data_IF_121566758692
#
_entry.id   IF_121566758692
#
_cell.length_a   1.000
_cell.length_b   1.000
_cell.length_c   1.000
_cell.angle_alpha   90.00
_cell.angle_beta   90.00
_cell.angle_gamma   90.00
#
_symmetry.space_group_name_H-M   'P 1'
#
loop_
_entity.id
_entity.type
_entity.pdbx_description
1 polymer ?
#
# COMPACT_ATOMS: atom_id res chain seq x y z
N UNK A 1 -21.39 23.73 -8.27
CA UNK A 1 -19.88 22.83 -7.77
C UNK A 1 -19.93 22.54 -6.67
N UNK A 2 -20.34 23.21 -5.69
CA UNK A 2 -20.25 22.70 -4.09
C UNK A 2 -21.18 21.94 -3.59
N UNK A 3 -22.03 21.20 -4.24
CA UNK A 3 -23.21 20.26 -3.87
C UNK A 3 -22.69 19.04 -4.39
N UNK A 4 -22.10 18.77 -5.49
CA UNK A 4 -21.75 17.13 -5.75
C UNK A 4 -20.47 16.93 -4.52
N UNK A 5 -19.44 17.98 -3.78
CA UNK A 5 -18.11 18.04 -3.11
C UNK A 5 -18.89 17.69 -1.73
N UNK A 6 -19.65 18.12 -1.11
CA UNK A 6 -20.45 18.17 -0.18
C UNK A 6 -21.25 16.66 -0.03
N UNK A 7 -21.61 16.38 -1.32
CA UNK A 7 -22.36 14.99 -1.22
C UNK A 7 -21.38 13.88 -0.95
N UNK A 8 -20.41 13.99 -1.37
CA UNK A 8 -19.28 13.29 -1.90
C UNK A 8 -18.63 12.85 -0.21
N UNK A 9 -18.96 13.93 0.67
CA UNK A 9 -18.60 14.27 2.25
C UNK A 9 -19.36 13.24 2.63
N UNK A 10 -20.07 13.45 2.77
CA UNK A 10 -21.71 12.92 3.39
C UNK A 10 -21.49 11.81 3.25
N UNK A 11 -21.22 11.03 1.95
CA UNK A 11 -21.04 9.40 1.14
C UNK A 11 -19.71 8.95 2.72
N UNK A 12 -18.97 9.54 2.31
CA UNK A 12 -17.53 9.04 2.93
C UNK A 12 -17.55 9.30 4.54
N UNK A 13 -18.09 10.38 4.89
CA UNK A 13 -18.23 9.86 6.46
C UNK A 13 -19.21 9.26 6.83
N UNK A 14 -20.38 8.53 5.81
CA UNK A 14 -21.54 7.57 6.20
C UNK A 14 -20.66 6.46 6.41
N UNK A 15 -19.68 6.21 5.26
CA UNK A 15 -19.19 5.22 5.37
C UNK A 15 -17.82 4.48 5.99
N UNK A 16 -17.10 5.29 6.79
CA UNK A 16 -15.77 5.58 7.67
C UNK A 16 -16.33 5.90 8.73
N UNK A 17 -17.37 6.51 9.20
CA UNK A 17 -17.86 6.02 10.56
C UNK A 17 -17.32 7.90 10.83
N UNK A 18 -17.95 8.38 11.51
CA UNK A 18 -17.67 10.06 12.18
C UNK A 18 -16.73 9.99 12.87
N UNK A 19 -16.33 8.94 13.46
CA UNK A 19 -15.59 8.77 14.62
C UNK A 19 -13.75 8.38 14.72
N UNK A 20 -14.32 7.89 13.24
CA UNK A 20 -12.41 6.87 12.67
C UNK A 20 -12.30 8.53 11.88
N UNK A 21 -12.63 9.88 11.82
CA UNK A 21 -12.30 10.97 11.21
C UNK A 21 -11.68 12.25 12.01
N UNK A 22 -10.41 12.31 12.30
CA UNK A 22 -9.87 13.13 12.41
C UNK A 22 -10.49 14.67 12.02
N UNK A 23 -10.43 15.51 12.87
CA UNK A 23 -10.63 16.84 12.23
C UNK A 23 -9.97 17.62 11.62
N UNK A 24 -8.65 17.51 11.57
CA UNK A 24 -7.39 17.82 10.24
C UNK A 24 -7.98 16.69 9.35
N UNK A 25 -8.20 15.91 9.00
CA UNK A 25 -8.38 14.71 7.49
C UNK A 25 -9.76 15.37 7.11
N UNK A 26 -10.98 15.91 8.52
CA UNK A 26 -12.01 16.62 7.50
C UNK A 26 -11.72 18.15 7.13
N UNK A 27 -10.60 18.87 7.32
CA UNK A 27 -10.49 20.01 7.09
C UNK A 27 -9.46 19.50 5.36
N UNK A 28 -9.14 18.80 5.15
CA UNK A 28 -7.95 18.65 4.10
C UNK A 28 -9.07 17.78 3.03
N UNK A 29 -9.68 17.11 3.29
CA UNK A 29 -11.08 16.45 2.67
C UNK A 29 -11.77 17.49 1.85
N UNK A 30 -12.20 18.50 3.21
CA UNK A 30 -13.21 19.69 2.57
C UNK A 30 -12.52 20.42 1.40
N UNK A 31 -11.02 20.86 1.86
CA UNK A 31 -10.50 21.50 0.79
C UNK A 31 -10.53 21.11 -0.57
N UNK A 32 -10.11 19.35 -0.58
CA UNK A 32 -10.36 19.03 -1.87
C UNK A 32 -11.53 18.46 -2.62
N UNK A 33 -11.63 19.53 -3.07
CA UNK A 33 -12.93 19.31 -4.20
C UNK A 33 -12.57 18.88 -5.48
N UNK A 34 -12.99 17.53 -5.86
CA UNK A 34 -12.85 16.52 -6.91
C UNK A 34 -12.84 18.29 -8.55
N UNK A 35 -12.28 17.66 -9.11
CA UNK A 35 -12.58 18.37 -10.94
C UNK A 35 -13.47 17.90 -11.25
N UNK A 36 -14.27 18.61 -11.87
CA UNK A 36 -15.66 17.89 -12.90
C UNK A 36 -15.43 17.11 -13.96
N UNK A 37 -13.98 16.87 -14.02
CA UNK A 37 -13.41 16.32 -15.34
C UNK A 37 -13.35 14.86 -15.51
N UNK A 38 -14.13 13.91 -14.02
CA UNK A 38 -14.41 12.65 -13.83
C UNK A 38 -15.65 12.25 -15.00
N UNK A 39 -15.83 12.19 -16.03
CA UNK A 39 -17.01 12.23 -16.56
C UNK A 39 -17.47 10.67 -16.93
N UNK A 40 -16.70 9.80 -16.36
CA UNK A 40 -17.08 8.02 -16.61
C UNK A 40 -17.28 7.24 -14.80
N UNK A 41 -18.71 7.35 -15.11
CA UNK A 41 -19.08 6.61 -13.89
C UNK A 41 -18.41 5.42 -13.44
N UNK A 42 -17.31 4.68 -14.36
CA UNK A 42 -16.95 3.67 -13.71
C UNK A 42 -15.38 3.82 -12.86
N UNK A 43 -15.22 5.28 -12.88
CA UNK A 43 -14.08 6.00 -12.43
C UNK A 43 -14.12 5.50 -10.96
N UNK A 44 -15.25 5.50 -10.10
CA UNK A 44 -15.92 6.13 -8.89
C UNK A 44 -15.38 4.40 -8.22
N UNK A 45 -15.62 3.44 -8.57
CA UNK A 45 -15.69 1.95 -8.32
C UNK A 45 -13.66 1.46 -8.59
N UNK A 46 -12.98 2.28 -8.95
CA UNK A 46 -11.77 1.92 -9.33
C UNK A 46 -10.69 2.79 -9.49
N UNK A 47 -9.58 2.33 -9.27
CA UNK A 47 -7.72 3.42 -8.78
C UNK A 47 -7.85 4.20 -10.81
N UNK A 48 -8.11 4.74 -11.26
CA UNK A 48 -7.57 5.33 -12.73
C UNK A 48 -6.42 6.15 -12.27
N UNK A 49 -5.55 6.79 -11.34
CA UNK A 49 -4.87 7.67 -11.52
C UNK A 49 -5.13 9.07 -12.41
N UNK A 50 -5.92 9.67 -12.30
CA UNK A 50 -6.22 10.62 -13.13
C UNK A 50 -6.24 10.34 -15.15
N UNK A 51 -6.39 8.95 -15.25
CA UNK A 51 -6.88 8.74 -16.24
C UNK A 51 -7.87 9.00 -16.82
N UNK A 52 -8.51 9.46 -18.08
CA UNK A 52 -10.24 9.74 -18.26
C UNK A 52 -10.02 9.24 -19.80
N UNK A 53 -11.60 8.94 -19.94
CA UNK A 53 -11.92 8.73 -21.68
C UNK A 53 -11.66 10.39 -22.35
N UNK A 54 -10.75 9.81 -23.25
CA UNK A 54 -10.70 11.06 -24.49
C UNK A 54 -11.41 11.38 -25.51
N UNK A 55 -12.55 11.96 -25.69
CA UNK A 55 -13.29 12.43 -27.10
C UNK A 55 -12.39 12.96 -28.08
N UNK A 56 -12.89 12.96 -29.37
CA UNK A 56 -12.23 13.44 -30.23
C UNK A 56 -12.80 12.97 -31.94
N UNK A 57 -12.15 13.33 -32.61
CA UNK A 57 -12.26 12.82 -33.79
C UNK A 57 -11.24 11.77 -34.27
N UNK A 58 -11.48 11.11 -35.89
CA UNK A 58 -11.13 10.05 -36.57
C UNK A 58 -11.11 11.07 -38.05
N UNK A 59 -9.59 11.77 -38.39
CA UNK A 59 -9.40 12.42 -39.55
C UNK A 59 -9.17 11.27 -40.92
N UNK A 60 -9.80 11.77 -42.06
CA UNK A 60 -9.45 10.59 -43.38
C UNK A 60 -8.49 10.89 -43.55
N UNK A 61 -7.32 9.63 -44.04
CA UNK A 61 -5.89 10.20 -44.79
C UNK A 61 -6.15 11.19 -46.24
N UNK A 62 -7.62 10.81 -46.63
CA UNK A 62 -7.79 11.70 -48.45
C UNK A 62 -7.27 13.25 -47.90
N UNK A 63 -6.68 13.93 -47.10
CA UNK A 63 -5.97 14.96 -46.74
C UNK A 63 -4.63 15.37 -47.33
N UNK A 64 -4.06 14.24 -47.35
CA UNK A 64 -2.44 14.33 -47.56
C UNK A 64 -1.77 13.60 -49.20
N UNK A 65 -2.97 13.16 -49.85
CA UNK A 65 -2.76 13.38 -51.83
C UNK A 65 -2.71 14.66 -52.05
N UNK A 66 -2.99 15.53 -51.92
CA UNK A 66 -3.31 16.72 -52.94
C UNK A 66 -2.41 17.62 -52.24
N UNK A 67 -0.88 17.55 -52.12
CA UNK A 67 0.24 18.22 -51.64
C UNK A 67 0.82 17.71 -53.08
N UNK A 68 1.06 16.80 -53.20
CA UNK A 68 1.76 16.23 -54.29
C UNK A 68 1.93 16.41 -56.31
N UNK A 69 0.03 16.59 -55.66
CA UNK A 69 -0.28 16.49 -57.82
C UNK A 69 -0.45 18.15 -57.80
N UNK A 70 -0.35 18.94 -57.49
CA UNK A 70 -0.17 20.27 -57.71
C UNK A 70 1.15 20.99 -58.44
N UNK A 71 1.65 20.06 -59.10
CA UNK A 71 3.39 20.47 -59.57
C UNK A 71 3.10 20.23 -61.54
N UNK A 72 2.18 19.56 -62.00
CA UNK A 72 1.71 19.46 -63.15
C UNK A 72 0.11 19.79 -63.58
N UNK A 73 -0.53 20.19 -63.41
CA UNK A 73 -2.07 20.24 -63.46
C UNK A 73 -2.26 21.88 -63.82
N UNK A 74 -2.20 21.98 -65.73
CA UNK A 74 -2.18 23.44 -66.33
C UNK A 74 -3.64 24.26 -65.59
N UNK A 75 -3.55 25.55 -65.92
CA UNK A 75 -4.65 26.40 -65.72
C UNK A 75 -6.10 25.80 -66.86
N UNK A 76 -7.43 25.39 -65.91
CA UNK A 76 -8.40 25.91 -66.50
C UNK A 76 -9.70 24.81 -65.46
N UNK A 77 -9.11 24.41 -64.79
CA UNK A 77 -10.88 25.05 -63.74
C UNK A 77 -10.86 24.87 -62.40
N UNK A 78 -10.31 26.42 -61.97
CA UNK A 78 -11.11 26.99 -60.86
C UNK A 78 -12.00 27.78 -61.05
N UNK A 79 -13.08 27.41 -60.25
CA UNK A 79 -13.48 27.93 -58.90
C UNK A 79 -14.95 27.08 -58.65
N UNK A 80 -15.44 25.87 -59.03
CA UNK A 80 -16.53 25.29 -58.84
C UNK A 80 -16.44 24.30 -57.58
N UNK A 81 -15.57 23.92 -57.57
CA UNK A 81 -15.41 22.95 -56.75
C UNK A 81 -14.58 23.58 -54.99
N UNK A 82 -14.47 25.03 -54.70
CA UNK A 82 -13.57 25.31 -53.37
C UNK A 82 -14.90 25.62 -52.51
N UNK A 83 -15.63 24.54 -52.14
CA UNK A 83 -16.42 24.25 -51.07
C UNK A 83 -16.41 22.20 -50.80
N UNK A 84 -15.73 22.16 -51.23
CA UNK A 84 -16.07 20.67 -50.58
C UNK A 84 -14.50 19.80 -49.95
N UNK A 85 -13.44 20.57 -49.22
CA UNK A 85 -12.53 19.96 -48.48
C UNK A 85 -12.54 20.54 -47.48
N UNK A 86 -13.72 19.72 -47.17
CA UNK A 86 -14.17 19.82 -45.43
C UNK A 86 -13.54 18.14 -45.26
N UNK A 87 -12.01 17.57 -44.54
CA UNK A 87 -12.17 15.69 -44.39
C UNK A 87 -13.08 15.71 -43.44
N UNK A 88 -13.54 14.41 -44.01
CA UNK A 88 -14.43 13.51 -43.38
C UNK A 88 -13.91 13.29 -41.65
N UNK A 89 -14.67 14.02 -40.87
CA UNK A 89 -14.22 13.90 -39.26
C UNK A 89 -15.08 13.37 -38.63
N UNK A 90 -14.98 12.04 -38.30
CA UNK A 90 -15.59 10.95 -37.57
C UNK A 90 -15.62 11.27 -36.14
N UNK A 91 -16.63 10.74 -35.11
CA UNK A 91 -16.19 10.82 -33.74
C UNK A 91 -15.83 9.71 -33.28
N UNK A 92 -14.97 10.27 -32.43
CA UNK A 92 -14.49 8.50 -31.64
C UNK A 92 -14.03 8.91 -30.44
N UNK A 93 -13.61 7.87 -29.85
CA UNK A 93 -13.64 7.54 -28.10
C UNK A 93 -12.33 6.53 -28.10
N UNK A 94 -11.49 7.37 -27.36
CA UNK A 94 -10.38 6.62 -26.50
C UNK A 94 -10.58 6.51 -25.17
N UNK A 95 -10.71 4.72 -24.72
CA UNK A 95 -10.60 4.29 -23.30
C UNK A 95 -9.46 4.42 -22.60
N UNK A 96 -9.54 4.61 -21.24
CA UNK A 96 -7.81 4.11 -21.09
C UNK A 96 -7.67 2.38 -20.72
N UNK A 97 -6.92 1.52 -20.67
CA UNK A 97 -6.84 0.21 -20.64
C UNK A 97 -7.00 0.02 -19.17
N UNK A 98 -8.11 -0.52 -18.86
CA UNK A 98 -8.24 -1.24 -17.45
C UNK A 98 -8.38 -2.33 -17.44
N UNK A 99 -8.14 -3.14 -15.88
CA UNK A 99 -7.91 -4.42 -15.88
C UNK A 99 -8.53 -4.53 -14.23
N UNK A 100 -9.01 -5.62 -14.04
CA UNK A 100 -8.93 -6.45 -12.68
C UNK A 100 -7.92 -6.87 -12.21
N UNK A 101 -7.52 -6.45 -10.84
CA UNK A 101 -6.17 -7.22 -10.38
C UNK A 101 -6.74 -7.32 -8.96
N UNK A 102 -5.80 -7.82 -8.30
CA UNK A 102 -5.47 -8.18 -6.82
C UNK A 102 -4.34 -7.77 -6.46
N UNK A 103 -4.63 -6.51 -5.75
CA UNK A 103 -3.30 -6.12 -5.09
C UNK A 103 -3.28 -6.36 -3.39
N UNK A 104 -2.19 -6.81 -3.28
CA UNK A 104 -1.42 -6.77 -1.58
C UNK A 104 -1.84 -5.13 -1.01
N UNK A 105 -1.98 -5.24 -0.14
CA UNK A 105 -1.90 -4.53 1.32
C UNK A 105 -1.16 -4.82 2.33
N UNK A 106 -0.39 -4.64 2.93
CA UNK A 106 0.27 -5.02 3.60
C UNK A 106 -0.23 -4.51 5.33
N UNK A 107 -0.86 -3.21 5.05
CA UNK A 107 -1.90 -2.68 6.55
C UNK A 107 -2.83 -3.60 6.70
N UNK A 108 -3.37 -3.93 6.14
CA UNK A 108 -4.68 -4.93 6.01
C UNK A 108 -4.22 -6.37 5.86
N UNK A 109 -3.51 -7.54 5.43
CA UNK A 109 -2.74 -8.34 5.36
C UNK A 109 -3.54 -9.02 4.50
N UNK A 110 -4.28 -8.56 3.31
CA UNK A 110 -4.97 -9.02 2.31
C UNK A 110 -5.06 -8.39 1.02
N UNK A 111 -5.31 -9.44 0.43
CA UNK A 111 -5.74 -9.19 -1.05
C UNK A 111 -6.97 -8.04 -1.55
N UNK A 112 -6.86 -6.99 -2.12
CA UNK A 112 -8.02 -6.01 -2.17
C UNK A 112 -7.99 -6.35 -4.04
N UNK A 113 -8.81 -6.69 -4.54
CA UNK A 113 -9.97 -6.75 -5.64
C UNK A 113 -10.30 -5.60 -6.31
N UNK A 114 -9.29 -4.85 -6.68
CA UNK A 114 -9.97 -3.11 -8.01
C UNK A 114 -9.32 -3.07 -9.08
N UNK A 115 -10.38 -2.80 -9.78
CA UNK A 115 -10.60 -2.75 -10.96
C UNK A 115 -9.44 -1.31 -11.24
N UNK A 116 -7.81 -1.42 -12.18
CA UNK A 116 -6.93 -0.44 -12.24
C UNK A 116 -6.42 0.11 -13.23
N UNK A 117 -6.62 1.29 -13.98
CA UNK A 117 -5.45 1.40 -15.03
C UNK A 117 -4.17 1.14 -15.31
N UNK A 118 -3.79 0.69 -16.11
CA UNK A 118 -2.48 -0.16 -16.31
C UNK A 118 -1.43 1.49 -16.12
N UNK A 119 -1.37 2.58 -16.05
CA UNK A 119 -0.83 3.43 -15.58
C UNK A 119 -0.73 3.59 -14.26
N UNK A 120 -1.66 3.28 -13.40
CA UNK A 120 -2.15 3.50 -11.98
C UNK A 120 -1.40 1.68 -11.63
N UNK A 121 -1.19 0.69 -12.31
CA UNK A 121 -0.85 -0.26 -11.83
C UNK A 121 1.01 0.38 -11.69
N UNK A 122 1.38 0.70 -12.87
CA UNK A 122 3.31 1.06 -12.94
C UNK A 122 3.50 2.66 -11.67
N UNK A 123 2.23 3.28 -11.29
CA UNK A 123 2.29 3.89 -10.18
C UNK A 123 2.68 3.42 -8.50
N UNK A 124 1.53 2.38 -8.55
CA UNK A 124 1.78 1.53 -7.66
C UNK A 124 2.78 0.87 -7.38
N UNK A 125 3.68 0.25 -8.29
CA UNK A 125 4.60 -0.47 -8.52
C UNK A 125 5.99 0.40 -8.42
N UNK A 126 5.87 1.53 -8.51
CA UNK A 126 7.04 2.81 -8.57
C UNK A 126 6.61 3.27 -6.99
N UNK A 127 5.81 3.37 -6.53
CA UNK A 127 5.82 4.00 -5.24
C UNK A 127 5.77 2.75 -4.00
N UNK A 128 5.93 1.36 -4.28
CA UNK A 128 6.18 -0.01 -3.59
C UNK A 128 5.21 -0.68 -3.02
N UNK A 129 4.33 -0.38 -3.63
CA UNK A 129 2.63 -1.08 -2.94
C UNK A 129 1.61 -0.29 -2.92
N UNK A 130 0.48 -0.73 -2.90
CA UNK A 130 -1.07 0.14 -2.93
C UNK A 130 -1.36 1.01 -1.79
N UNK A 131 -0.58 0.98 -0.26
CA UNK A 131 -1.03 1.54 0.61
C UNK A 131 0.04 2.86 0.61
N UNK A 132 1.01 2.83 0.21
CA UNK A 132 2.23 3.90 0.04
C UNK A 132 1.78 4.61 -1.40
N UNK A 133 1.27 4.01 -2.13
CA UNK A 133 0.75 4.72 -3.07
C UNK A 133 -0.22 5.74 -2.85
N UNK A 134 -1.26 5.02 -1.59
CA UNK A 134 -2.39 5.73 -1.22
C UNK A 134 -2.00 6.87 -0.44
N UNK A 135 -1.07 7.08 0.14
CA UNK A 135 -0.41 7.91 1.09
C UNK A 135 0.39 8.90 0.14
N UNK A 136 1.21 8.47 -0.28
CA UNK A 136 2.13 9.38 -1.28
C UNK A 136 0.98 10.55 -2.42
N UNK A 137 -0.13 9.61 -2.51
CA UNK A 137 -0.75 10.25 -3.89
C UNK A 137 -1.53 11.60 -3.22
N UNK A 138 -1.65 13.02 -3.80
CA UNK A 138 -2.06 14.14 -2.62
C UNK A 138 -3.90 13.52 -3.34
N UNK A 139 -4.53 14.05 -2.31
CA UNK A 139 -6.02 13.94 -2.68
C UNK A 139 -6.84 14.81 -3.80
N UNK A 140 -5.89 15.56 -4.24
CA UNK A 140 -6.59 16.59 -5.40
C UNK A 140 -6.58 15.24 -6.22
N UNK A 141 -5.64 14.74 -6.52
CA UNK A 141 -5.24 13.41 -8.09
C UNK A 141 -6.15 12.47 -7.52
N UNK A 142 -6.69 12.22 -6.54
CA UNK A 142 -7.49 10.64 -5.69
C UNK A 142 -8.96 11.19 -6.51
N UNK A 143 -9.74 11.56 -7.61
CA UNK A 143 -10.49 12.30 -8.19
C UNK A 143 -11.84 11.60 -7.93
N UNK A 144 -11.82 9.38 -7.33
CA UNK A 144 -12.17 8.62 -6.82
C UNK A 144 -12.74 8.72 -5.37
N UNK A 145 -14.12 8.95 -5.06
CA UNK A 145 -14.67 8.03 -3.78
C UNK A 145 -14.24 7.07 -3.15
N UNK A 146 -13.82 6.08 -3.82
CA UNK A 146 -12.94 4.79 -3.45
C UNK A 146 -11.90 5.14 -3.11
N UNK A 147 -10.86 5.82 -4.02
CA UNK A 147 -9.82 6.22 -3.42
C UNK A 147 -9.68 7.23 -2.19
N UNK A 148 -10.18 7.85 -2.25
CA UNK A 148 -10.47 8.90 -1.07
C UNK A 148 -10.63 7.86 0.43
N UNK A 149 -12.06 7.01 -0.09
CA UNK A 149 -12.41 6.12 1.15
C UNK A 149 -10.92 5.13 1.48
N UNK A 150 -10.52 4.19 0.84
CA UNK A 150 -9.04 3.56 0.91
C UNK A 150 -8.15 4.51 1.94
N UNK A 151 -7.95 5.52 1.03
CA UNK A 151 -6.71 6.92 2.33
C UNK A 151 -7.08 6.89 3.48
N UNK A 152 -8.25 7.24 3.72
CA UNK A 152 -8.98 7.51 4.87
C UNK A 152 -9.09 6.26 6.17
N UNK A 153 -9.25 5.35 5.39
CA UNK A 153 -9.31 3.99 6.13
C UNK A 153 -7.68 3.61 6.20
N UNK A 154 -6.79 3.55 5.06
CA UNK A 154 -5.15 3.23 5.21
C UNK A 154 -4.74 4.26 6.49
N UNK A 155 -5.07 5.77 6.21
CA UNK A 155 -4.57 6.58 7.63
C UNK A 155 -5.30 6.70 8.74
N UNK A 156 -6.19 6.11 9.07
CA UNK A 156 -7.00 5.77 10.11
C UNK A 156 -5.94 4.49 10.87
N UNK A 157 -5.61 3.23 9.91
CA UNK A 157 -4.72 2.25 10.92
C UNK A 157 -3.44 2.60 10.77
N UNK A 158 -3.08 3.44 10.47
CA UNK A 158 -1.57 3.75 10.68
C UNK A 158 -1.37 4.93 11.96
N UNK A 159 -2.93 5.66 12.20
CA UNK A 159 -3.03 6.44 13.04
C UNK A 159 -2.72 5.42 14.45
N UNK A 160 -2.88 3.82 14.34
CA UNK A 160 -4.12 3.28 15.10
C UNK A 160 -2.44 2.46 16.13
N UNK A 161 -1.86 2.26 14.70
CA UNK A 161 -0.33 1.43 15.09
C UNK A 161 0.68 2.75 15.47
N UNK A 162 0.32 3.71 14.97
CA UNK A 162 1.54 4.71 15.23
C UNK A 162 1.89 5.34 16.47
N UNK A 163 0.28 5.03 17.51
CA UNK A 163 -0.53 5.07 18.86
C UNK A 163 0.01 4.05 19.61
N UNK A 164 -0.02 3.01 18.58
CA UNK A 164 0.98 1.40 19.55
C UNK A 164 2.04 1.89 19.45
N UNK A 165 2.27 2.49 20.40
CA UNK A 165 4.09 2.18 21.07
C UNK A 165 4.54 1.10 21.24
N UNK A 166 5.80 0.96 20.10
CA UNK A 166 6.10 -0.29 20.12
C UNK A 166 6.79 -0.76 21.55
N UNK A 167 6.39 -0.80 22.84
CA UNK A 167 6.68 -0.51 23.98
C UNK A 167 8.02 -1.02 24.55
N UNK A 168 8.81 -0.31 24.19
CA UNK A 168 10.44 -0.27 24.99
C UNK A 168 9.43 -0.55 26.45
N UNK A 169 9.83 -1.43 27.03
CA UNK A 169 9.22 -1.68 28.05
C UNK A 169 10.04 -0.90 28.74
N UNK A 170 9.37 0.16 29.87
CA UNK A 170 9.42 0.36 30.72
C UNK A 170 11.03 0.13 31.33
N UNK A 171 12.36 0.95 32.00
CA UNK A 171 13.06 -0.33 32.45
C UNK A 171 12.99 -0.75 33.68
N UNK A 172 11.96 -0.54 34.29
CA UNK A 172 11.24 -0.90 35.55
C UNK A 172 10.88 -2.49 35.15
N UNK A 173 9.82 -2.63 34.44
CA UNK A 173 8.82 -3.46 33.93
C UNK A 173 10.10 -4.62 33.30
N UNK A 174 11.31 -4.37 32.40
CA UNK A 174 12.18 -5.17 32.07
C UNK A 174 12.95 -5.77 33.17
N UNK A 175 12.87 -5.01 34.10
CA UNK A 175 14.05 -5.83 35.22
C UNK A 175 12.87 -6.45 36.08
N UNK A 176 11.73 -6.47 35.88
CA UNK A 176 10.62 -6.99 36.58
C UNK A 176 10.63 -8.90 35.91
N UNK A 177 10.45 -8.50 34.40
CA UNK A 177 10.64 -9.53 33.70
C UNK A 177 12.05 -10.54 33.63
N UNK A 178 13.34 -10.05 34.03
CA UNK A 178 14.05 -10.00 34.39
C UNK A 178 14.48 -11.17 35.75
N UNK A 179 13.86 -10.41 36.67
CA UNK A 179 13.73 -11.40 37.72
C UNK A 179 12.77 -12.57 38.15
N UNK A 180 11.87 -12.27 37.50
CA UNK A 180 10.74 -13.69 36.56
C UNK A 180 11.58 -14.55 36.17
N UNK A 181 12.51 -14.34 35.42
CA UNK A 181 13.02 -15.61 34.54
C UNK A 181 14.56 -16.02 35.55
N UNK A 182 14.77 -15.12 36.40
CA UNK A 182 15.81 -15.42 36.80
C UNK A 182 15.12 -16.54 38.35
N UNK A 183 14.14 -16.12 38.86
CA UNK A 183 13.44 -17.11 39.60
C UNK A 183 12.54 -18.66 39.03
N UNK A 184 12.44 -17.95 38.06
CA UNK A 184 12.02 -19.26 36.88
C UNK A 184 13.15 -20.26 36.86
N UNK A 185 14.08 -19.92 36.76
CA UNK A 185 15.35 -20.52 36.05
C UNK A 185 15.83 -21.06 37.46
N UNK A 186 15.40 -20.75 38.74
CA UNK A 186 16.41 -20.92 40.30
C UNK A 186 15.10 -22.37 39.85
N UNK A 187 14.01 -21.68 40.27
CA UNK A 187 12.63 -22.53 40.57
C UNK A 187 12.78 -24.50 39.43
N UNK A 188 13.57 -24.09 38.34
CA UNK A 188 13.61 -24.94 37.18
C UNK A 188 14.75 -25.76 37.51
N UNK A 189 15.95 -25.63 38.40
CA UNK A 189 17.09 -26.11 39.06
C UNK A 189 16.95 -26.89 39.79
N UNK A 190 15.91 -26.05 40.82
CA UNK A 190 15.64 -26.64 41.99
C UNK A 190 14.55 -28.19 42.19
N UNK A 191 13.52 -28.08 41.12
CA UNK A 191 13.17 -28.64 40.57
C UNK A 191 13.88 -30.11 40.06
N UNK A 192 14.42 -29.74 39.41
CA UNK A 192 15.50 -30.85 38.76
C UNK A 192 16.41 -31.16 39.80
N UNK A 193 16.92 -30.71 40.68
CA UNK A 193 17.95 -31.11 41.98
C UNK A 193 16.66 -32.07 42.97
N UNK A 194 15.55 -31.90 43.12
CA UNK A 194 14.88 -32.55 43.53
C UNK A 194 14.17 -34.07 42.94
N UNK A 195 13.75 -33.89 41.94
CA UNK A 195 13.71 -34.65 40.89
C UNK A 195 14.84 -35.74 40.69
N UNK A 196 16.21 -35.53 41.09
CA UNK A 196 17.11 -36.02 41.10
C UNK A 196 17.32 -36.68 42.55
N UNK A 197 17.37 -35.73 43.54
CA UNK A 197 17.25 -36.52 44.90
C UNK A 197 15.80 -37.54 45.44
N UNK A 198 14.97 -37.27 44.85
CA UNK A 198 13.59 -38.29 44.60
C UNK A 198 14.44 -39.83 43.97
N UNK A 199 14.69 -39.27 42.63
CA UNK A 199 15.57 -40.75 41.88
C UNK A 199 16.50 -41.31 42.52
N UNK A 200 17.22 -40.90 43.61
CA UNK A 200 18.23 -41.48 44.54
C UNK A 200 17.44 -42.11 45.61
N UNK A 201 16.31 -41.34 46.27
CA UNK A 201 15.82 -41.78 47.37
C UNK A 201 14.92 -43.22 47.48
N UNK A 202 14.76 -43.68 45.87
CA UNK A 202 13.82 -44.61 45.89
C UNK A 202 14.50 -45.41 44.95
N UNK A 203 16.04 -45.73 45.57
CA UNK A 203 16.71 -46.81 45.23
C UNK A 203 17.40 -47.17 43.56
N UNK A 204 17.95 -46.98 43.37
CA UNK A 204 18.44 -47.85 42.17
C UNK A 204 18.32 -49.13 41.51
N UNK A 205 17.55 -49.18 41.27
CA UNK A 205 17.01 -50.95 40.79
C UNK A 205 16.75 -51.09 39.15
N UNK A 206 17.84 -52.09 38.99
CA UNK A 206 18.81 -53.02 37.93
C UNK A 206 18.08 -52.39 36.95
N UNK A 207 18.95 -52.99 35.31
CA UNK A 207 19.13 -52.59 34.04
C UNK A 207 17.34 -53.12 33.33
N UNK A 208 17.20 -52.56 32.29
CA UNK A 208 16.82 -53.27 31.15
C UNK A 208 16.29 -51.86 30.07
N UNK A 209 16.31 -51.41 29.17
CA UNK A 209 16.48 -51.19 27.81
C UNK A 209 15.13 -51.10 27.03
N UNK A 210 14.87 -49.89 26.36
CA UNK A 210 13.82 -49.27 25.37
C UNK A 210 14.43 -47.82 25.07
N UNK A 211 14.76 -47.65 23.54
CA UNK A 211 15.48 -46.23 22.95
C UNK A 211 14.10 -45.04 23.34
N UNK A 212 14.55 -44.58 22.92
CA UNK A 212 13.89 -43.07 22.31
C UNK A 212 15.08 -41.98 22.47
N UNK A 213 15.68 -41.54 20.99
CA UNK A 213 16.58 -40.70 20.76
C UNK A 213 15.90 -39.49 20.62
N UNK A 214 16.62 -38.33 20.84
CA UNK A 214 16.67 -36.79 20.07
C UNK A 214 17.11 -36.53 21.32
N UNK A 215 18.35 -35.59 20.46
CA UNK A 215 19.64 -34.98 20.43
C UNK A 215 19.41 -33.68 21.10
N UNK A 216 20.58 -33.85 22.25
CA UNK A 216 21.12 -32.34 22.83
C UNK A 216 22.34 -31.43 22.19
N UNK A 217 21.85 -30.12 22.80
CA UNK A 217 22.91 -29.67 22.35
C UNK A 217 22.76 -27.89 21.55
N UNK A 218 22.78 -26.86 22.21
CA UNK A 218 24.22 -26.30 22.97
C UNK A 218 23.54 -25.86 23.99
N UNK A 219 24.20 -25.24 25.50
CA UNK A 219 24.48 -23.91 26.05
C UNK A 219 25.26 -23.05 25.66
N UNK A 220 24.64 -22.19 25.33
CA UNK A 220 25.90 -20.62 25.01
C UNK A 220 26.35 -19.89 26.61
N UNK A 221 27.56 -20.25 26.54
CA UNK A 221 28.14 -19.63 28.06
C UNK A 221 28.26 -18.35 27.09
N UNK A 222 28.09 -17.14 28.31
CA UNK A 222 28.07 -15.81 27.87
C UNK A 222 29.82 -15.58 28.28
N UNK A 223 30.71 -15.52 27.53
CA UNK A 223 31.64 -14.89 27.64
C UNK A 223 31.35 -13.74 27.86
N UNK A 224 31.81 -12.94 28.86
CA UNK A 224 31.87 -11.34 29.17
C UNK A 224 33.24 -10.67 28.73
N UNK A 225 33.11 -10.53 26.90
CA UNK A 225 33.68 -9.56 26.38
C UNK A 225 33.56 -7.89 26.61
N UNK A 226 34.96 -7.89 28.12
CA UNK A 226 35.43 -6.63 28.68
C UNK A 226 35.63 -5.42 27.34
N UNK A 227 35.41 -5.12 26.34
CA UNK A 227 36.10 -4.26 25.50
C UNK A 227 35.48 -2.74 25.70
N UNK A 228 37.11 -2.68 26.68
CA UNK A 228 37.34 -1.30 27.08
C UNK A 228 39.13 -1.44 27.17
N UNK A 229 39.69 -1.58 26.04
CA UNK A 229 40.97 -0.88 26.19
C UNK A 229 41.89 -1.32 24.86
N UNK A 230 41.46 -0.53 23.88
CA UNK A 230 42.41 -0.79 22.29
C UNK A 230 42.71 0.82 22.02
N UNK A 231 42.27 1.57 22.31
CA UNK A 231 43.04 2.88 21.73
C UNK A 231 44.03 3.83 23.08
N UNK A 232 44.86 3.05 23.48
CA UNK A 232 46.19 3.74 23.76
C UNK A 232 47.20 3.19 24.03
N UNK A 233 48.07 2.98 22.45
CA UNK A 233 49.42 2.67 22.61
C UNK A 233 50.06 2.40 21.21
N UNK A 234 50.23 3.78 20.57
CA UNK A 234 51.60 3.79 19.99
C UNK A 234 51.99 5.10 19.41
N UNK A 235 52.63 6.06 19.06
CA UNK A 235 53.72 7.05 18.45
C UNK A 235 52.63 8.51 17.92
#
# INVERSE_FOLDING_TARGET
>A
MAFRGKEMMKKLVKKVGAENITPELKEKLKACVPDTKVVMGRAKRGLYAGRHIQYGNRVSEDELVMVLLNIQASEELNYRFLGMLHGFRSRRCWKPNVQEKRLFSYIFDSHIKVKVTTHALRCIDKAGGIDEYLLKTPYQKMDTEMGLYWKTKVEARYAELGQMEVAFFNPEDEAKLEQGFKDLNIAKKDARREARRTFRKKGGGNKGDEEASIEGGGGSESHQEDDNGWLEAKA
#
